data_IF_940714099670
#
_entry.id   IF_940714099670
#
_cell.length_a   1.000
_cell.length_b   1.000
_cell.length_c   1.000
_cell.angle_alpha   90.00
_cell.angle_beta   90.00
_cell.angle_gamma   90.00
#
_symmetry.space_group_name_H-M   'P 1'
#
loop_
_entity.id
_entity.type
_entity.pdbx_description
1 polymer ?
#
# COMPACT_ATOMS: atom_id res chain seq x y z
N UNK A 1 -11.26 3.16 22.69
CA UNK A 1 -10.21 3.58 22.12
C UNK A 1 -9.30 2.77 21.31
N UNK A 2 -10.22 2.69 19.78
CA UNK A 2 -9.70 2.58 18.71
C UNK A 2 -8.21 2.25 18.35
N UNK A 3 -7.33 1.70 19.24
CA UNK A 3 -6.01 1.86 18.62
C UNK A 3 -5.73 1.25 16.87
N UNK A 4 -6.00 2.29 16.35
CA UNK A 4 -5.31 2.06 14.78
C UNK A 4 -4.48 1.53 15.12
N UNK A 5 -4.13 -0.09 14.30
CA UNK A 5 -3.23 -0.96 14.52
C UNK A 5 -1.58 0.16 13.37
N UNK A 6 -0.48 0.93 14.03
CA UNK A 6 0.05 1.18 13.53
C UNK A 6 0.36 1.28 11.68
N UNK A 7 0.59 1.83 11.24
CA UNK A 7 0.85 1.49 9.78
C UNK A 7 1.89 0.66 9.30
N UNK A 8 1.04 -0.48 8.67
CA UNK A 8 1.68 -1.94 8.76
C UNK A 8 2.36 -1.73 7.29
N UNK A 9 4.06 -1.28 7.41
CA UNK A 9 5.01 -1.16 6.29
C UNK A 9 5.89 -2.93 6.74
N UNK A 10 5.55 -3.29 5.33
CA UNK A 10 6.07 -4.81 5.08
C UNK A 10 7.60 -4.43 5.44
N UNK A 11 8.51 -5.32 5.74
CA UNK A 11 9.78 -5.44 4.69
C UNK A 11 9.91 -6.53 4.58
N UNK A 12 10.92 -6.33 3.22
CA UNK A 12 11.93 -7.17 2.63
C UNK A 12 12.96 -7.11 2.84
N UNK A 13 14.02 -8.03 2.92
CA UNK A 13 15.50 -8.16 3.04
C UNK A 13 15.78 -8.10 1.39
N UNK A 14 16.97 -7.61 1.41
CA UNK A 14 17.47 -7.04 -0.19
C UNK A 14 18.83 -8.41 0.02
N UNK A 15 19.47 -8.09 -1.02
CA UNK A 15 21.05 -9.15 -1.22
C UNK A 15 21.92 -8.95 0.18
N UNK A 16 22.06 -7.34 0.05
CA UNK A 16 23.46 -7.03 0.85
C UNK A 16 22.40 -7.23 2.04
N UNK A 17 21.76 -7.50 2.66
CA UNK A 17 21.52 -7.93 3.80
C UNK A 17 20.28 -6.75 4.20
N UNK A 18 20.34 -5.77 3.80
CA UNK A 18 19.56 -4.70 4.56
C UNK A 18 18.33 -5.03 4.68
N UNK A 19 17.30 -4.40 5.39
CA UNK A 19 16.22 -4.15 4.80
C UNK A 19 15.12 -3.62 4.37
N UNK A 20 14.03 -3.25 3.48
CA UNK A 20 13.43 -2.45 2.65
C UNK A 20 11.90 -2.39 3.35
N UNK A 21 11.82 -1.08 3.80
CA UNK A 21 10.31 -0.84 4.14
C UNK A 21 9.66 -0.41 2.55
N UNK A 22 7.96 -1.00 2.47
CA UNK A 22 7.22 -0.51 1.59
C UNK A 22 6.35 0.27 2.19
N UNK A 23 5.53 1.42 1.11
CA UNK A 23 4.37 1.86 1.92
C UNK A 23 3.41 0.66 0.61
N UNK A 24 2.04 0.59 1.90
CA UNK A 24 1.29 -0.73 1.12
C UNK A 24 0.18 0.67 0.53
N UNK A 25 0.37 2.02 0.56
CA UNK A 25 -0.33 2.92 0.03
C UNK A 25 -0.20 3.53 -1.05
N UNK A 26 1.39 4.10 -0.97
CA UNK A 26 1.27 3.99 -2.31
C UNK A 26 2.39 3.30 -3.41
N UNK A 27 2.84 2.52 -2.77
CA UNK A 27 3.71 1.06 -3.11
C UNK A 27 5.14 1.65 -3.18
N UNK A 28 5.47 2.30 -2.62
CA UNK A 28 6.62 3.05 -2.68
C UNK A 28 7.74 2.50 -1.52
N UNK A 29 8.37 2.43 -1.91
CA UNK A 29 9.81 2.12 -0.83
C UNK A 29 10.09 3.63 0.11
N UNK A 30 9.91 3.18 1.52
CA UNK A 30 9.69 4.20 2.62
C UNK A 30 11.26 3.98 3.00
N UNK A 31 12.41 3.30 3.13
CA UNK A 31 13.49 3.47 3.18
C UNK A 31 14.09 2.05 3.24
N UNK A 32 15.79 1.87 3.72
CA UNK A 32 16.27 0.82 3.16
C UNK A 32 17.05 0.97 4.20
N UNK A 33 18.06 -0.39 5.05
CA UNK A 33 18.69 0.34 6.46
C UNK A 33 18.63 -0.93 6.59
N UNK A 34 19.86 -1.58 7.43
CA UNK A 34 20.15 -2.68 8.80
C UNK A 34 19.23 -2.56 9.32
N UNK A 35 19.56 -1.55 10.23
CA UNK A 35 18.57 -1.42 11.49
C UNK A 35 17.07 -1.08 11.27
N UNK A 36 16.53 -2.31 12.28
CA UNK A 36 15.01 -1.68 12.63
C UNK A 36 14.51 -0.71 12.74
N UNK A 37 15.50 -0.05 13.89
CA UNK A 37 15.30 1.53 14.12
C UNK A 37 15.12 2.64 13.36
N UNK A 38 16.15 2.67 12.74
CA UNK A 38 16.46 3.70 11.46
C UNK A 38 15.16 3.12 10.44
N UNK A 39 14.64 1.76 9.86
CA UNK A 39 13.71 1.93 9.23
C UNK A 39 12.58 2.37 9.82
N UNK A 40 12.21 2.59 11.22
CA UNK A 40 11.14 2.67 11.94
C UNK A 40 10.85 4.25 12.01
N UNK A 41 12.09 4.92 12.05
CA UNK A 41 12.34 7.01 11.91
C UNK A 41 11.83 7.05 10.24
N UNK A 42 12.20 6.22 9.71
CA UNK A 42 11.76 6.88 8.21
C UNK A 42 10.21 5.88 8.01
N UNK A 43 9.91 5.00 8.88
CA UNK A 43 8.07 4.93 8.21
C UNK A 43 7.54 6.09 9.30
N UNK A 44 8.10 6.54 10.00
CA UNK A 44 7.34 8.05 11.19
C UNK A 44 7.63 8.93 10.43
N UNK A 45 8.41 9.33 9.41
CA UNK A 45 8.76 10.28 8.88
C UNK A 45 7.82 10.02 7.63
N UNK A 46 7.43 8.77 7.19
CA UNK A 46 6.59 8.69 6.02
C UNK A 46 5.31 9.47 5.93
N UNK A 47 5.15 10.51 4.27
CA UNK A 47 3.52 11.18 4.46
C UNK A 47 3.28 10.83 3.52
N UNK A 48 2.22 9.55 3.11
CA UNK A 48 2.19 9.13 1.77
C UNK A 48 0.72 10.42 1.50
N UNK A 49 1.30 10.74 0.16
CA UNK A 49 0.30 11.71 -0.57
C UNK A 49 -0.30 11.11 -1.55
N UNK A 50 -0.52 9.78 -1.39
CA UNK A 50 -1.11 8.99 -2.54
C UNK A 50 -2.45 8.62 -2.23
N UNK A 51 -3.66 8.89 -2.83
CA UNK A 51 -5.01 8.26 -2.41
C UNK A 51 -4.73 6.39 -2.65
N UNK A 52 -4.81 6.06 -1.22
CA UNK A 52 -4.83 4.52 -1.41
C UNK A 52 -5.10 3.80 -2.74
N UNK A 53 -4.71 2.58 -3.18
CA UNK A 53 -5.12 2.16 -4.24
C UNK A 53 -6.53 1.68 -4.72
N UNK A 54 -7.43 1.27 -2.86
CA UNK A 54 -8.27 1.15 -2.92
C UNK A 54 -9.20 2.01 -3.06
N UNK A 55 -8.81 3.68 -3.37
CA UNK A 55 -9.66 4.82 -3.31
C UNK A 55 -10.00 5.05 -4.83
N UNK A 56 -8.65 4.33 -5.84
CA UNK A 56 -9.03 4.48 -6.80
C UNK A 56 -8.99 3.21 -8.04
N UNK A 57 -9.72 2.70 -7.30
CA UNK A 57 -10.24 1.28 -7.91
C UNK A 57 -11.81 2.00 -8.01
N UNK A 58 -12.81 2.33 -8.82
CA UNK A 58 -14.31 2.37 -8.29
C UNK A 58 -14.48 1.12 -8.28
N UNK A 59 -15.42 1.78 -6.59
CA UNK A 59 -15.81 1.03 -5.82
C UNK A 59 -17.06 -0.32 -7.30
N UNK A 60 -16.34 -1.43 -7.28
CA UNK A 60 -17.24 -2.24 -8.26
C UNK A 60 -18.87 -1.78 -7.95
N UNK A 61 -19.44 -1.49 -8.81
CA UNK A 61 -21.04 -0.62 -8.95
C UNK A 61 -21.42 -1.66 -8.23
N UNK A 62 -22.64 -1.32 -7.36
CA UNK A 62 -23.63 -2.02 -6.77
C UNK A 62 -24.72 -2.61 -8.34
N UNK A 63 -24.13 -3.73 -8.21
CA UNK A 63 -24.61 -4.49 -9.15
C UNK A 63 -26.46 -4.09 -9.12
N UNK A 64 -26.29 -3.69 -10.69
CA UNK A 64 -27.63 -2.90 -11.25
C UNK A 64 -27.09 -1.70 -12.62
N UNK A 65 -27.22 -2.03 -13.65
CA UNK A 65 -27.38 -1.39 -14.75
C UNK A 65 -26.16 -0.49 -15.26
N UNK A 66 -25.02 -1.35 -15.49
CA UNK A 66 -24.02 -0.90 -16.39
C UNK A 66 -24.65 -2.07 -17.81
N UNK A 67 -24.34 -0.97 -19.19
CA UNK A 67 -25.12 -1.66 -20.47
C UNK A 67 -24.07 -1.92 -21.60
N UNK A 68 -22.72 -2.17 -20.90
CA UNK A 68 -21.47 -2.42 -21.55
C UNK A 68 -21.13 -3.61 -21.41
N UNK A 69 -21.57 -4.86 -20.91
CA UNK A 69 -21.30 -6.44 -20.81
C UNK A 69 -22.19 -6.93 -21.72
N UNK A 70 -22.83 -6.58 -22.38
CA UNK A 70 -23.69 -7.80 -23.04
C UNK A 70 -23.28 -8.36 -24.66
N UNK A 71 -21.93 -7.85 -24.86
CA UNK A 71 -21.38 -9.01 -26.41
C UNK A 71 -20.40 -9.84 -26.16
N UNK A 72 -19.72 -10.32 -25.00
CA UNK A 72 -19.30 -11.09 -24.01
C UNK A 72 -19.32 -12.38 -24.07
N UNK A 73 -20.45 -12.99 -24.69
CA UNK A 73 -21.02 -14.44 -24.93
C UNK A 73 -21.43 -14.35 -26.43
N UNK A 74 -19.93 -14.57 -27.45
CA UNK A 74 -20.28 -15.59 -28.44
C UNK A 74 -19.17 -16.65 -28.04
#
# INVERSE_FOLDING_TARGET
MDKQPAPFFPHRRLEDGNLQSICLTCLKTVGVSSSNEELAKLEKAHRCKAVPYSARVPRPNRIGNHPAWKDAQE
#
